data_IF_095233481911
#
_entry.id   IF_095233481911
#
_cell.length_a   1.000
_cell.length_b   1.000
_cell.length_c   1.000
_cell.angle_alpha   90.00
_cell.angle_beta   90.00
_cell.angle_gamma   90.00
#
_symmetry.space_group_name_H-M   'P 1'
#
loop_
_entity.id
_entity.type
_entity.pdbx_description
1 polymer ?
#
# COMPACT_ATOMS: atom_id res chain seq x y z
N UNK A 1 -35.67 -25.32 27.58
CA UNK A 1 -36.91 -25.41 26.39
C UNK A 1 -35.99 -24.89 25.37
N UNK A 2 -35.36 -25.74 24.04
CA UNK A 2 -35.18 -24.94 22.68
C UNK A 2 -35.94 -24.75 21.97
N UNK A 3 -35.70 -24.58 20.91
CA UNK A 3 -35.95 -25.17 19.47
C UNK A 3 -34.34 -24.63 18.85
N UNK A 4 -34.02 -25.90 18.46
CA UNK A 4 -33.38 -25.79 17.00
C UNK A 4 -33.72 -25.72 15.80
N UNK A 5 -32.96 -24.69 15.14
CA UNK A 5 -33.44 -24.48 13.88
C UNK A 5 -32.35 -24.58 12.80
N UNK A 6 -32.49 -25.55 12.73
CA UNK A 6 -31.32 -26.13 11.29
C UNK A 6 -31.22 -25.41 9.96
N UNK A 7 -30.69 -24.87 9.78
CA UNK A 7 -30.28 -24.00 8.62
C UNK A 7 -29.46 -25.17 7.65
N UNK A 8 -30.00 -24.84 6.44
CA UNK A 8 -29.67 -26.23 4.98
C UNK A 8 -28.10 -25.23 4.52
N UNK A 9 -27.45 -26.30 4.53
CA UNK A 9 -25.94 -26.14 3.16
C UNK A 9 -26.63 -26.24 1.94
N UNK A 10 -26.56 -25.16 1.29
CA UNK A 10 -26.72 -25.10 -0.04
C UNK A 10 -24.89 -24.92 -0.76
N UNK A 11 -25.48 -26.10 -1.02
CA UNK A 11 -24.04 -26.47 -1.82
C UNK A 11 -23.90 -25.85 -3.55
N UNK A 12 -23.22 -24.65 -3.41
CA UNK A 12 -23.34 -23.74 -4.69
C UNK A 12 -22.65 -25.16 -5.73
N UNK A 13 -23.18 -26.08 -6.98
CA UNK A 13 -21.99 -26.11 -7.86
C UNK A 13 -21.40 -25.49 -8.96
N UNK A 14 -20.51 -25.15 -9.08
CA UNK A 14 -19.68 -24.40 -9.70
C UNK A 14 -19.84 -24.95 -11.51
N UNK A 15 -20.60 -25.18 -12.32
CA UNK A 15 -20.61 -25.63 -13.45
C UNK A 15 -19.95 -24.58 -14.26
N UNK A 16 -18.60 -25.21 -14.82
CA UNK A 16 -17.75 -24.41 -15.79
C UNK A 16 -17.74 -25.27 -17.04
N UNK A 17 -18.59 -24.12 -17.81
CA UNK A 17 -18.67 -23.99 -19.28
C UNK A 17 -17.50 -23.76 -19.88
N UNK A 18 -16.79 -24.82 -20.93
CA UNK A 18 -15.48 -24.31 -21.08
C UNK A 18 -16.09 -24.47 -22.44
N UNK A 19 -16.58 -23.53 -23.44
CA UNK A 19 -16.79 -22.95 -24.51
C UNK A 19 -15.08 -23.02 -25.22
N UNK A 20 -15.00 -24.52 -26.24
CA UNK A 20 -13.86 -24.53 -27.00
C UNK A 20 -14.39 -23.43 -28.36
N UNK A 21 -13.94 -22.49 -28.66
CA UNK A 21 -14.01 -22.08 -30.30
C UNK A 21 -13.37 -23.18 -31.02
N UNK A 22 -13.92 -23.64 -31.94
CA UNK A 22 -13.93 -24.88 -33.31
C UNK A 22 -13.32 -23.76 -34.07
N UNK A 23 -12.13 -23.98 -34.48
CA UNK A 23 -11.60 -23.44 -35.33
C UNK A 23 -12.14 -23.84 -36.88
N UNK A 24 -12.80 -22.44 -37.51
CA UNK A 24 -13.44 -23.06 -39.07
C UNK A 24 -12.34 -22.94 -39.75
N UNK A 25 -12.08 -24.04 -40.73
CA UNK A 25 -11.21 -24.17 -42.00
C UNK A 25 -11.68 -23.28 -42.77
N UNK A 26 -11.37 -21.68 -42.79
CA UNK A 26 -11.16 -20.96 -43.97
C UNK A 26 -9.70 -20.34 -44.29
N UNK A 27 -9.51 -20.99 -45.75
CA UNK A 27 -8.54 -20.74 -46.35
C UNK A 27 -8.07 -18.79 -46.06
N UNK A 28 -6.92 -18.44 -45.53
CA UNK A 28 -6.60 -17.30 -45.87
C UNK A 28 -5.27 -16.74 -46.46
N UNK A 29 -5.40 -16.26 -47.46
CA UNK A 29 -3.95 -15.81 -47.94
C UNK A 29 -2.99 -15.00 -47.24
N UNK A 30 -1.41 -15.09 -46.62
CA UNK A 30 -0.81 -14.89 -45.97
C UNK A 30 -0.65 -12.84 -46.07
N UNK A 31 -0.65 -12.40 -45.24
CA UNK A 31 -0.53 -11.29 -45.13
C UNK A 31 0.79 -10.22 -45.70
N UNK A 32 0.68 -9.53 -46.24
CA UNK A 32 2.38 -9.07 -46.58
C UNK A 32 3.00 -8.93 -45.67
N UNK A 33 4.19 -9.30 -45.01
CA UNK A 33 5.16 -8.51 -44.04
C UNK A 33 5.39 -7.35 -43.94
N UNK A 34 5.02 -6.64 -42.99
CA UNK A 34 5.67 -5.29 -42.90
C UNK A 34 6.75 -5.01 -42.47
N UNK A 35 7.18 -4.05 -43.17
CA UNK A 35 8.78 -3.90 -43.11
C UNK A 35 9.57 -3.79 -41.41
N UNK A 36 10.65 -4.66 -41.61
CA UNK A 36 11.12 -4.86 -40.12
C UNK A 36 11.73 -3.08 -39.58
N UNK A 37 10.96 -2.31 -39.15
CA UNK A 37 11.24 -1.40 -38.07
C UNK A 37 12.52 -1.73 -37.16
N UNK A 38 13.35 -1.40 -37.34
CA UNK A 38 14.60 -1.12 -36.60
C UNK A 38 14.81 -0.13 -35.49
N UNK A 39 14.03 -0.56 -34.79
CA UNK A 39 14.19 -0.21 -33.29
C UNK A 39 15.79 -0.24 -32.66
N UNK A 40 16.00 1.50 -33.05
CA UNK A 40 17.26 1.64 -32.20
C UNK A 40 17.25 1.85 -30.81
N UNK A 41 17.77 0.87 -29.61
CA UNK A 41 17.90 0.75 -28.65
C UNK A 41 18.32 2.44 -28.02
N UNK A 42 17.50 3.34 -27.06
CA UNK A 42 17.97 4.39 -26.57
C UNK A 42 18.64 4.04 -25.61
N UNK A 43 19.83 4.80 -25.76
CA UNK A 43 21.13 5.15 -25.25
C UNK A 43 21.41 4.81 -23.57
N UNK A 44 21.61 3.81 -23.06
CA UNK A 44 21.59 3.48 -21.54
C UNK A 44 22.71 4.21 -20.92
N UNK A 45 22.03 5.03 -20.02
CA UNK A 45 23.17 5.85 -19.14
C UNK A 45 23.68 5.04 -18.43
N UNK A 46 24.55 4.84 -17.94
CA UNK A 46 25.01 3.98 -16.70
C UNK A 46 23.93 4.74 -15.35
N UNK A 47 23.88 2.97 -14.79
CA UNK A 47 23.65 3.32 -13.45
C UNK A 47 24.08 3.88 -12.33
N UNK A 48 23.51 5.10 -11.53
CA UNK A 48 24.57 4.97 -10.30
C UNK A 48 25.54 4.13 -9.53
N UNK A 49 26.78 4.29 -9.16
CA UNK A 49 27.09 3.54 -8.48
C UNK A 49 26.25 2.84 -6.98
N UNK A 50 26.30 1.86 -6.38
CA UNK A 50 25.77 1.60 -5.44
C UNK A 50 26.63 2.65 -3.96
N UNK A 51 25.10 3.17 -3.24
CA UNK A 51 25.02 4.12 -1.83
C UNK A 51 25.34 3.04 -0.89
N UNK A 52 26.85 2.73 -0.38
CA UNK A 52 27.48 2.36 0.75
C UNK A 52 26.80 3.53 1.97
N UNK A 53 26.52 3.23 3.12
CA UNK A 53 26.26 3.64 4.00
C UNK A 53 24.76 3.61 4.42
N UNK A 54 24.58 4.37 5.73
CA UNK A 54 22.98 4.93 5.82
C UNK A 54 22.81 6.02 4.66
N UNK A 55 21.13 5.32 4.77
CA UNK A 55 20.37 5.84 3.43
C UNK A 55 19.62 7.16 4.73
N UNK A 56 19.37 8.32 4.27
CA UNK A 56 18.40 9.21 4.66
C UNK A 56 17.42 9.13 4.45
N UNK A 57 15.95 9.09 5.14
CA UNK A 57 14.71 8.78 4.18
C UNK A 57 14.11 10.04 3.60
N UNK A 58 13.53 10.02 2.66
CA UNK A 58 12.81 11.22 2.28
C UNK A 58 11.59 11.59 3.14
N UNK A 59 11.14 12.85 3.78
CA UNK A 59 10.42 13.57 4.57
C UNK A 59 9.65 13.72 3.55
N UNK A 60 8.35 13.35 4.01
CA UNK A 60 6.76 13.67 3.54
C UNK A 60 6.67 15.22 4.05
N UNK A 61 6.68 15.86 3.02
CA UNK A 61 6.20 17.38 3.10
C UNK A 61 4.66 17.64 2.54
N UNK A 62 3.43 17.72 3.66
CA UNK A 62 2.11 17.81 3.30
C UNK A 62 1.53 18.68 4.18
N UNK A 63 0.51 19.69 3.83
CA UNK A 63 -0.22 20.33 4.71
C UNK A 63 -0.75 19.69 5.72
N UNK A 64 -1.34 19.77 7.17
CA UNK A 64 -2.04 18.88 7.71
C UNK A 64 -1.29 18.03 8.48
N UNK A 65 0.03 17.42 8.04
CA UNK A 65 1.04 16.49 9.06
C UNK A 65 1.70 17.15 9.65
N UNK A 66 1.80 18.27 9.98
CA UNK A 66 2.99 18.48 10.61
C UNK A 66 2.85 18.17 12.58
N UNK A 67 2.15 17.59 12.65
CA UNK A 67 1.58 17.03 14.08
C UNK A 67 1.82 15.67 14.29
N UNK A 68 2.13 14.96 12.72
CA UNK A 68 2.91 13.66 12.65
C UNK A 68 4.14 13.46 12.62
N UNK A 69 4.56 14.13 11.36
CA UNK A 69 5.99 14.18 10.45
C UNK A 69 6.82 14.70 11.55
N UNK A 70 8.09 14.03 11.29
CA UNK A 70 9.17 14.54 12.66
C UNK A 70 8.96 13.82 13.98
N UNK A 71 7.62 13.11 14.07
CA UNK A 71 7.67 12.99 15.72
C UNK A 71 8.15 11.71 16.00
N UNK A 72 8.07 11.06 16.76
CA UNK A 72 8.93 10.15 17.66
C UNK A 72 7.92 9.22 17.86
N UNK A 73 7.64 8.02 18.04
CA UNK A 73 6.32 7.17 17.97
C UNK A 73 5.72 7.20 19.78
N UNK A 74 6.83 7.80 20.46
CA UNK A 74 6.07 8.09 22.25
C UNK A 74 4.78 9.42 22.01
N UNK A 75 5.82 9.88 21.18
CA UNK A 75 4.81 11.08 20.52
C UNK A 75 3.60 11.19 20.30
N UNK A 76 3.40 9.94 18.80
CA UNK A 76 2.50 9.32 18.49
C UNK A 76 1.63 8.87 19.40
N UNK A 77 2.06 7.99 19.84
CA UNK A 77 1.07 7.20 20.96
C UNK A 77 0.55 8.04 21.96
N UNK A 78 1.21 9.30 22.64
CA UNK A 78 0.56 9.97 23.06
C UNK A 78 -0.67 11.31 23.06
N UNK A 79 -0.60 11.04 21.03
CA UNK A 79 -1.62 11.98 20.68
C UNK A 79 -2.69 10.97 19.88
N UNK A 80 -2.81 9.67 19.65
CA UNK A 80 -3.78 9.08 19.14
C UNK A 80 -4.00 7.69 19.73
N UNK A 81 -3.33 7.23 20.92
CA UNK A 81 -3.40 6.60 21.78
C UNK A 81 -2.69 5.36 21.04
N UNK A 82 -2.98 4.11 21.79
CA UNK A 82 -2.27 3.05 21.77
C UNK A 82 -2.97 2.51 20.07
N UNK A 83 -1.53 1.98 18.82
CA UNK A 83 -1.50 1.84 17.76
C UNK A 83 -2.24 0.37 18.25
N UNK A 84 -3.41 0.14 16.96
CA UNK A 84 -3.71 -1.59 16.96
C UNK A 84 -2.78 -2.40 16.30
N UNK A 85 -1.52 -1.60 15.09
CA UNK A 85 -0.37 -2.49 15.01
C UNK A 85 0.83 -1.55 15.00
N UNK A 86 2.22 -2.05 15.54
CA UNK A 86 3.68 -1.75 15.94
C UNK A 86 4.59 -2.81 15.54
N UNK A 87 5.20 -2.56 14.52
CA UNK A 87 5.85 -3.12 13.82
C UNK A 87 7.76 -3.01 14.00
N UNK A 88 8.49 -3.48 13.99
CA UNK A 88 9.81 -2.71 13.54
C UNK A 88 10.65 -4.17 12.90
N UNK A 89 11.56 -3.20 11.53
CA UNK A 89 11.93 -4.04 10.54
C UNK A 89 13.63 -3.71 10.83
N UNK A 90 14.75 -4.17 11.02
CA UNK A 90 15.63 -3.36 10.48
C UNK A 90 15.96 -1.89 12.14
N UNK A 91 15.96 -0.67 11.24
CA UNK A 91 15.73 0.51 11.63
C UNK A 91 14.62 1.24 11.84
N UNK A 92 13.39 0.88 10.96
CA UNK A 92 12.30 1.14 10.74
C UNK A 92 10.81 0.55 11.75
N UNK A 93 10.32 1.83 12.21
CA UNK A 93 9.28 1.11 12.87
C UNK A 93 8.18 1.59 12.01
N UNK A 94 6.89 0.94 12.18
CA UNK A 94 5.76 0.99 11.10
C UNK A 94 4.34 1.05 12.34
N UNK A 95 3.89 2.14 12.82
CA UNK A 95 2.71 2.32 13.70
C UNK A 95 0.91 2.22 13.06
N UNK A 96 0.11 1.71 13.29
CA UNK A 96 -0.73 2.24 12.54
C UNK A 96 -1.94 2.25 13.52
N UNK A 97 -2.81 3.31 13.33
CA UNK A 97 -3.68 3.60 13.79
C UNK A 97 -5.37 3.40 13.17
N UNK A 98 -6.09 3.64 14.26
CA UNK A 98 -7.53 3.47 13.39
C UNK A 98 -8.48 4.44 13.80
N UNK A 99 -9.72 5.11 13.27
CA UNK A 99 -10.56 5.94 13.89
C UNK A 99 -11.54 4.80 12.90
N UNK A 100 -13.31 5.63 13.65
CA UNK A 100 -14.58 5.22 12.20
C UNK A 100 -13.74 5.77 10.92
N UNK A 101 -13.49 6.80 10.80
CA UNK A 101 -13.17 7.18 9.28
C UNK A 101 -12.22 7.28 8.86
N UNK A 102 -11.24 6.49 9.49
CA UNK A 102 -9.71 5.91 8.10
C UNK A 102 -8.95 4.74 9.17
N UNK A 103 -7.98 4.72 8.68
CA UNK A 103 -6.54 4.01 9.18
C UNK A 103 -5.57 4.42 8.12
N UNK A 104 -4.58 4.76 9.30
CA UNK A 104 -3.50 5.65 9.16
C UNK A 104 -2.43 5.14 9.49
N UNK A 105 -1.23 4.76 8.88
CA UNK A 105 -0.25 4.19 8.70
C UNK A 105 1.03 5.20 8.63
N UNK A 106 1.98 4.91 9.71
CA UNK A 106 2.74 5.88 10.17
C UNK A 106 4.32 5.08 9.95
N UNK A 107 5.25 5.70 9.43
CA UNK A 107 6.36 5.29 8.44
C UNK A 107 7.32 5.88 10.05
N UNK A 108 8.27 5.14 10.28
CA UNK A 108 9.01 5.85 11.48
C UNK A 108 10.68 5.28 10.85
N UNK A 109 11.52 6.05 10.55
CA UNK A 109 12.75 5.79 10.07
C UNK A 109 13.72 7.23 10.64
N UNK A 110 14.80 6.46 10.77
CA UNK A 110 16.01 7.27 11.97
C UNK A 110 16.70 8.65 10.67
N UNK A 111 16.74 9.88 10.91
CA UNK A 111 17.18 10.85 10.43
C UNK A 111 18.84 10.73 10.22
N UNK A 112 19.38 10.03 11.15
CA UNK A 112 20.99 10.10 11.60
C UNK A 112 20.90 8.53 11.50
N UNK A 113 22.08 7.93 11.48
CA UNK A 113 22.54 6.63 12.16
C UNK A 113 22.34 6.00 13.17
N UNK A 114 21.60 5.50 13.48
CA UNK A 114 21.34 4.99 15.08
C UNK A 114 20.58 5.88 16.20
N UNK A 115 19.77 6.91 15.41
CA UNK A 115 19.01 8.18 16.44
C UNK A 115 17.24 7.29 16.15
N UNK A 116 16.71 8.17 17.04
CA UNK A 116 15.58 7.94 17.34
C UNK A 116 14.87 7.50 16.08
N UNK A 117 14.13 6.84 15.65
CA UNK A 117 13.49 6.87 14.73
C UNK A 117 11.92 8.14 14.50
N UNK A 118 11.80 8.85 13.68
CA UNK A 118 10.56 9.07 13.69
C UNK A 118 9.78 9.54 12.01
N UNK A 119 8.44 9.93 12.55
CA UNK A 119 7.85 9.67 11.33
C UNK A 119 8.32 9.96 9.77
N UNK A 120 8.53 9.65 9.14
CA UNK A 120 8.55 10.55 7.43
C UNK A 120 7.67 10.13 6.79
N UNK A 121 7.04 9.37 6.85
CA UNK A 121 5.92 8.91 5.74
C UNK A 121 4.27 8.96 6.51
N UNK A 122 3.41 8.63 5.76
CA UNK A 122 2.36 8.52 6.02
C UNK A 122 1.75 8.40 4.85
N UNK A 123 0.40 7.08 5.60
CA UNK A 123 -0.33 6.38 4.42
C UNK A 123 -1.84 6.55 5.37
N UNK A 124 -3.11 6.76 4.53
CA UNK A 124 -4.33 7.04 4.76
C UNK A 124 -5.01 6.03 3.83
N UNK A 125 -5.72 5.26 4.35
CA UNK A 125 -6.90 4.46 3.57
C UNK A 125 -8.01 4.50 4.68
N UNK A 126 -9.42 4.28 3.55
CA UNK A 126 -10.70 3.36 4.13
C UNK A 126 -10.37 2.31 4.93
N UNK A 127 -10.82 2.19 5.81
CA UNK A 127 -10.87 0.51 6.53
C UNK A 127 -11.73 -0.28 5.63
N UNK A 128 -12.39 0.09 5.07
CA UNK A 128 -13.79 -1.08 4.43
C UNK A 128 -13.22 -2.11 3.22
N UNK A 129 -12.22 -1.22 2.02
CA UNK A 129 -12.32 -1.31 1.10
C UNK A 129 -10.63 -1.18 0.66
N UNK A 130 -10.01 -0.69 1.91
CA UNK A 130 -8.50 -0.05 1.41
C UNK A 130 -8.17 0.81 0.58
N UNK A 131 -9.15 2.26 -0.22
CA UNK A 131 -8.71 2.84 -0.84
C UNK A 131 -8.44 3.77 -0.18
N UNK A 132 -7.12 4.73 -0.62
CA UNK A 132 -6.88 5.93 -0.46
C UNK A 132 -7.51 7.02 0.44
N UNK A 133 -7.39 7.41 1.05
CA UNK A 133 -8.27 8.84 1.64
C UNK A 133 -7.18 10.00 2.12
N UNK A 134 -7.49 11.10 2.38
CA UNK A 134 -7.06 12.35 2.72
C UNK A 134 -6.81 11.95 4.13
N UNK A 135 -5.06 12.64 3.64
CA UNK A 135 -3.76 12.21 4.61
C UNK A 135 -4.18 13.00 6.20
N UNK A 136 -4.46 14.17 5.59
CA UNK A 136 -4.79 15.61 6.77
C UNK A 136 -5.72 14.90 7.05
N UNK A 137 -7.11 15.16 6.53
CA UNK A 137 -7.88 14.62 7.12
C UNK A 137 -8.53 13.52 7.95
N UNK A 138 -7.37 12.42 7.38
CA UNK A 138 -7.30 10.98 8.56
C UNK A 138 -6.77 11.55 9.68
N UNK A 139 -5.49 12.04 9.89
CA UNK A 139 -5.17 12.58 10.96
C UNK A 139 -6.02 13.56 12.16
N UNK A 140 -6.09 14.52 11.19
CA UNK A 140 -7.40 15.25 12.06
C UNK A 140 -8.46 14.78 12.67
N UNK A 141 -8.84 13.67 12.23
CA UNK A 141 -10.15 12.54 12.40
C UNK A 141 -9.65 11.92 13.51
N UNK A 142 -8.35 11.35 13.46
CA UNK A 142 -7.59 10.54 14.99
C UNK A 142 -7.59 11.40 16.01
N UNK A 143 -7.20 12.51 15.70
CA UNK A 143 -7.20 13.50 16.62
C UNK A 143 -8.28 14.03 17.55
N UNK A 144 -9.32 13.69 17.09
CA UNK A 144 -10.82 13.83 18.15
C UNK A 144 -11.67 12.58 18.66
N UNK A 145 -10.53 11.36 18.12
CA UNK A 145 -10.98 9.97 18.96
C UNK A 145 -10.37 9.70 20.42
#
# INVERSE_FOLDING_TARGET
MTPRLLAPLLLTSLAACTTIPQAGNGGSRPPARPPVQTQVPPPTRPAPPPQTGFLAPQVQRLAGLERVIERDGATLVRQFGQPRLDVREGDMRKLQFSSSACVLDVFLYPLRQGAEPVATWVDARRASDGQEVDRAACVAALARG
#
